data_IF_754486394288
#
_entry.id   IF_754486394288
#
_cell.length_a   1.000
_cell.length_b   1.000
_cell.length_c   1.000
_cell.angle_alpha   90.00
_cell.angle_beta   90.00
_cell.angle_gamma   90.00
#
_symmetry.space_group_name_H-M   'P 1'
#
loop_
_entity.id
_entity.type
_entity.pdbx_description
1 polymer ?
#
# COMPACT_ATOMS: atom_id res chain seq x y z
N UNK A 1 5.10 -7.88 -24.94
CA UNK A 1 3.32 -8.64 -24.00
C UNK A 1 3.38 -7.55 -23.03
N UNK A 2 2.48 -7.14 -22.82
CA UNK A 2 1.96 -6.16 -21.71
C UNK A 2 2.47 -6.78 -20.70
N UNK A 3 2.75 -6.38 -19.65
CA UNK A 3 2.45 -6.83 -18.10
C UNK A 3 0.94 -6.51 -17.70
N UNK A 4 0.16 -7.53 -17.53
CA UNK A 4 -0.71 -7.10 -17.33
C UNK A 4 -1.16 -6.66 -15.65
N UNK A 5 -0.80 -5.54 -15.16
CA UNK A 5 -0.90 -5.60 -14.02
C UNK A 5 -2.51 -5.40 -13.61
N UNK A 6 -3.02 -6.49 -12.67
CA UNK A 6 -4.54 -6.80 -11.98
C UNK A 6 -4.49 -5.49 -11.90
N UNK A 7 -6.13 -5.26 -11.96
CA UNK A 7 -6.75 -3.81 -12.08
C UNK A 7 -7.03 -3.17 -10.30
N UNK A 8 -7.02 -4.06 -9.64
CA UNK A 8 -6.91 -3.93 -7.61
C UNK A 8 -5.49 -2.48 -8.02
N UNK A 9 -4.36 -3.70 -8.19
CA UNK A 9 -3.12 -2.97 -7.92
C UNK A 9 -2.91 -1.08 -8.67
N UNK A 10 -3.48 -1.66 -10.18
CA UNK A 10 -3.57 -0.72 -11.24
C UNK A 10 -3.80 0.65 -9.99
N UNK A 11 -5.31 0.28 -10.24
CA UNK A 11 -6.49 1.41 -9.27
C UNK A 11 -5.75 2.23 -8.30
N UNK A 12 -5.20 1.01 -7.35
CA UNK A 12 -4.23 1.48 -6.32
C UNK A 12 -3.36 2.42 -6.42
N UNK A 13 -2.51 2.03 -7.78
CA UNK A 13 -1.40 3.25 -8.10
C UNK A 13 -1.74 4.73 -8.51
N UNK A 14 -2.56 4.27 -9.41
CA UNK A 14 -3.29 5.75 -9.81
C UNK A 14 -4.23 6.47 -8.68
N UNK A 15 -5.23 5.73 -7.61
CA UNK A 15 -5.07 6.92 -6.72
C UNK A 15 -3.99 7.20 -5.78
N UNK A 16 -3.12 6.52 -5.59
CA UNK A 16 -1.83 7.30 -5.44
C UNK A 16 -0.79 8.00 -5.97
N UNK A 17 -0.76 7.74 -6.65
CA UNK A 17 -0.16 8.95 -7.65
C UNK A 17 -0.73 10.25 -7.43
N UNK A 18 -2.09 10.41 -7.86
CA UNK A 18 -2.84 11.63 -7.57
C UNK A 18 -2.92 12.14 -6.51
N UNK A 19 -2.86 11.37 -5.12
CA UNK A 19 -2.66 11.95 -3.97
C UNK A 19 -1.25 12.39 -3.99
N UNK A 20 -0.39 12.18 -4.34
CA UNK A 20 0.63 12.71 -4.17
C UNK A 20 1.21 13.84 -5.01
N UNK A 21 0.26 13.72 -6.35
CA UNK A 21 0.45 14.61 -6.94
C UNK A 21 -0.40 16.02 -6.67
N UNK A 22 -1.59 15.84 -5.75
CA UNK A 22 -2.56 16.63 -5.36
C UNK A 22 -1.58 17.83 -4.33
N UNK A 23 -0.71 17.11 -3.68
CA UNK A 23 0.51 17.82 -2.37
C UNK A 23 1.72 18.32 -3.43
N UNK A 24 1.81 18.39 -4.17
CA UNK A 24 2.93 19.07 -5.14
C UNK A 24 1.72 20.27 -5.82
N UNK A 25 1.86 20.93 -5.26
CA UNK A 25 1.42 22.73 -6.03
C UNK A 25 1.65 23.54 -6.87
N UNK A 26 1.40 22.28 -8.12
CA UNK A 26 1.99 23.10 -9.67
C UNK A 26 1.41 23.25 -10.57
N UNK A 27 1.27 24.45 -10.92
CA UNK A 27 0.83 24.20 -12.63
C UNK A 27 2.37 24.03 -13.49
N UNK A 28 2.70 23.07 -13.38
CA UNK A 28 3.65 22.67 -14.49
C UNK A 28 2.81 21.81 -15.63
N UNK A 29 3.65 22.13 -16.92
CA UNK A 29 3.31 21.95 -18.10
C UNK A 29 3.59 20.41 -17.91
N UNK A 30 4.06 19.39 -17.30
CA UNK A 30 3.96 17.86 -17.40
C UNK A 30 3.51 17.44 -16.38
N UNK A 31 2.43 18.19 -15.51
CA UNK A 31 1.23 17.37 -15.27
C UNK A 31 0.10 17.16 -15.97
N UNK A 32 0.46 17.23 -17.13
CA UNK A 32 -0.39 17.02 -18.52
C UNK A 32 -0.06 15.64 -19.16
N UNK A 33 0.94 15.03 -18.35
CA UNK A 33 1.54 13.68 -18.78
C UNK A 33 0.75 12.72 -17.75
N UNK A 34 -0.30 13.82 -17.25
CA UNK A 34 -0.96 12.74 -15.78
C UNK A 34 -2.39 13.17 -15.52
N UNK A 35 -2.82 12.76 -16.91
CA UNK A 35 -4.05 13.71 -17.65
C UNK A 35 -5.44 12.51 -16.84
N UNK A 36 -5.69 11.41 -17.64
CA UNK A 36 -6.29 10.42 -17.22
C UNK A 36 -5.84 9.72 -16.12
N UNK A 37 -4.70 9.72 -15.60
CA UNK A 37 -4.78 8.96 -13.91
C UNK A 37 -5.15 10.30 -13.29
N UNK A 38 -5.07 11.85 -13.25
CA UNK A 38 -5.61 12.99 -12.98
C UNK A 38 -7.22 12.19 -12.79
N UNK A 39 -7.87 12.44 -13.67
CA UNK A 39 -9.55 12.22 -13.82
C UNK A 39 -9.74 10.98 -13.68
N UNK A 40 -9.38 10.06 -13.57
CA UNK A 40 -9.75 8.67 -13.13
C UNK A 40 -9.47 8.22 -11.78
N UNK A 41 -7.99 9.29 -11.02
CA UNK A 41 -8.52 9.01 -9.47
C UNK A 41 -9.05 9.80 -9.35
N UNK A 42 -9.43 11.38 -9.83
CA UNK A 42 -10.69 11.93 -9.15
C UNK A 42 -12.37 11.50 -8.91
N UNK A 43 -12.15 10.52 -10.46
CA UNK A 43 -13.60 9.83 -10.39
C UNK A 43 -13.33 8.75 -9.25
N UNK A 44 -12.57 8.27 -8.71
CA UNK A 44 -12.30 7.07 -7.77
C UNK A 44 -12.43 7.46 -6.19
N UNK A 45 -11.81 8.94 -6.31
CA UNK A 45 -11.68 9.46 -4.93
C UNK A 45 -13.58 9.87 -4.72
N UNK A 46 -14.44 10.37 -5.76
CA UNK A 46 -16.09 10.88 -5.78
C UNK A 46 -16.32 9.24 -5.22
N UNK A 47 -16.14 8.18 -6.12
CA UNK A 47 -17.10 6.95 -5.84
C UNK A 47 -16.78 6.30 -3.81
N UNK A 48 -15.54 6.57 -3.96
CA UNK A 48 -15.47 6.37 -2.57
C UNK A 48 -15.77 7.08 -1.55
N UNK A 49 -15.80 8.25 -1.82
CA UNK A 49 -16.97 9.10 -0.62
C UNK A 49 -18.62 8.64 -0.58
N UNK A 50 -19.24 8.19 -1.79
CA UNK A 50 -20.08 7.89 -2.07
C UNK A 50 -20.54 6.36 -1.05
N UNK A 51 -19.50 5.64 -1.48
CA UNK A 51 -19.39 4.07 -0.83
C UNK A 51 -19.27 4.28 0.46
N UNK A 52 -18.41 5.03 0.79
CA UNK A 52 -18.26 5.00 2.23
C UNK A 52 -19.70 5.82 3.39
N UNK A 53 -20.38 6.55 2.25
CA UNK A 53 -21.43 7.23 2.51
C UNK A 53 -22.83 5.74 3.55
N UNK A 54 -22.47 4.91 2.59
CA UNK A 54 -23.01 3.95 3.04
C UNK A 54 -24.73 3.79 2.68
N UNK A 55 -25.25 4.81 2.04
CA UNK A 55 -26.49 5.59 1.36
C UNK A 55 -26.92 4.70 -0.01
N UNK A 56 -27.71 4.03 -0.05
CA UNK A 56 -27.84 3.70 -1.60
C UNK A 56 -28.33 4.66 -2.67
N UNK A 57 -28.96 5.29 -2.01
CA UNK A 57 -29.64 6.73 -2.80
C UNK A 57 -29.11 8.08 -2.51
N UNK A 58 -28.29 8.98 -3.02
CA UNK A 58 -27.50 10.15 -2.09
C UNK A 58 -27.96 11.19 -3.40
N UNK A 59 -28.35 11.97 -2.45
CA UNK A 59 -28.92 13.60 -2.73
C UNK A 59 -28.06 14.00 -3.56
N UNK A 60 -28.08 14.34 -5.24
CA UNK A 60 -27.07 15.32 -5.69
C UNK A 60 -26.35 16.92 -4.88
N UNK A 61 -27.30 17.58 -4.14
CA UNK A 61 -26.97 18.34 -3.10
C UNK A 61 -25.44 17.86 -2.65
N UNK A 62 -25.50 16.55 -1.68
CA UNK A 62 -24.48 15.93 -0.69
C UNK A 62 -23.94 15.35 -1.64
N UNK A 63 -23.76 14.99 -2.90
CA UNK A 63 -22.62 14.58 -4.03
C UNK A 63 -21.83 15.73 -4.09
N UNK A 64 -22.54 16.93 -4.56
CA UNK A 64 -22.11 18.37 -4.76
C UNK A 64 -20.48 18.33 -3.20
N UNK A 65 -20.96 18.24 -2.53
CA UNK A 65 -20.23 17.93 -1.38
C UNK A 65 -18.71 17.30 -1.75
N UNK A 66 -19.26 15.79 -1.34
CA UNK A 66 -18.45 15.42 -1.63
C UNK A 66 -17.46 15.41 -2.76
N UNK A 67 -18.22 15.74 -4.26
CA UNK A 67 -17.18 16.43 -5.54
C UNK A 67 -15.77 17.16 -5.14
N UNK A 68 -16.37 18.60 -4.01
CA UNK A 68 -15.50 19.37 -4.02
C UNK A 68 -14.60 18.81 -2.75
N UNK A 69 -14.15 17.95 -1.81
CA UNK A 69 -13.89 17.02 -1.24
C UNK A 69 -12.70 15.82 -2.18
N UNK A 70 -13.50 15.79 -3.13
CA UNK A 70 -12.28 15.20 -4.24
C UNK A 70 -11.98 16.52 -5.40
N UNK A 71 -11.82 17.14 -5.14
CA UNK A 71 -10.89 18.18 -5.87
C UNK A 71 -11.43 18.79 -6.98
N UNK A 72 -12.85 18.16 -7.17
CA UNK A 72 -13.86 18.34 -8.65
C UNK A 72 -14.95 19.53 -8.37
N UNK A 73 -14.30 20.22 -9.37
CA UNK A 73 -15.64 21.69 -9.60
C UNK A 73 -16.99 21.41 -9.47
N UNK A 74 -17.94 22.48 -9.08
CA UNK A 74 -18.86 22.12 -9.47
C UNK A 74 -19.69 22.16 -11.13
N UNK A 75 -18.99 22.52 -11.99
CA UNK A 75 -19.29 22.17 -13.37
C UNK A 75 -18.72 20.89 -13.97
N UNK A 76 -17.75 20.52 -13.33
CA UNK A 76 -17.14 19.24 -14.15
C UNK A 76 -17.71 17.65 -13.32
N UNK A 77 -18.57 18.24 -12.14
CA UNK A 77 -19.30 17.12 -11.73
C UNK A 77 -19.93 15.92 -12.55
N UNK A 78 -20.59 16.37 -13.66
CA UNK A 78 -21.18 15.95 -14.80
C UNK A 78 -20.57 14.88 -15.18
N UNK A 79 -19.53 15.51 -15.73
CA UNK A 79 -18.21 14.73 -16.23
C UNK A 79 -17.93 13.04 -15.93
N UNK A 80 -17.84 13.77 -14.06
CA UNK A 80 -17.68 12.54 -13.04
C UNK A 80 -18.70 11.84 -13.05
N UNK A 81 -19.97 11.96 -13.05
CA UNK A 81 -20.79 11.24 -12.64
C UNK A 81 -21.11 10.27 -14.28
N UNK A 82 -20.87 10.83 -15.38
CA UNK A 82 -20.78 10.19 -16.20
C UNK A 82 -19.38 8.90 -16.51
N UNK A 83 -18.74 9.36 -16.08
CA UNK A 83 -17.68 7.97 -16.03
C UNK A 83 -17.97 7.34 -14.83
N UNK A 84 -18.84 7.24 -14.03
CA UNK A 84 -18.69 6.46 -12.87
C UNK A 84 -20.27 5.67 -13.50
N UNK A 85 -21.32 6.63 -14.12
CA UNK A 85 -22.23 5.91 -14.81
C UNK A 85 -22.20 4.89 -15.85
N UNK A 86 -21.28 5.00 -17.00
CA UNK A 86 -20.55 4.29 -17.56
C UNK A 86 -19.62 3.09 -17.02
N UNK A 87 -19.25 3.08 -15.66
CA UNK A 87 -18.82 1.97 -15.41
C UNK A 87 -19.51 1.17 -14.54
N UNK A 88 -21.23 1.83 -14.63
CA UNK A 88 -22.13 0.93 -14.03
C UNK A 88 -21.67 1.02 -12.51
N UNK A 89 -21.47 1.99 -11.72
CA UNK A 89 -21.19 1.86 -10.63
C UNK A 89 -21.96 2.89 -9.45
N UNK A 90 -22.65 4.00 -10.58
CA UNK A 90 -23.96 4.79 -10.35
C UNK A 90 -24.60 4.58 -11.08
N UNK A 91 -26.55 5.24 -10.95
CA UNK A 91 -27.28 5.38 -11.42
C UNK A 91 -27.61 7.09 -11.36
N UNK A 92 -28.02 7.86 -11.99
CA UNK A 92 -28.59 9.04 -11.30
C UNK A 92 -29.70 9.80 -12.17
N UNK A 93 -31.47 9.98 -11.60
CA UNK A 93 -32.47 10.61 -11.90
C UNK A 93 -32.18 12.13 -12.07
N UNK A 94 -32.55 12.46 -13.41
CA UNK A 94 -32.28 14.09 -13.46
C UNK A 94 -33.93 14.61 -13.07
N UNK A 95 -33.93 15.69 -12.99
CA UNK A 95 -34.78 16.70 -12.60
C UNK A 95 -35.51 17.22 -14.43
N UNK A 96 -37.04 17.69 -14.17
CA UNK A 96 -37.56 18.35 -15.61
C UNK A 96 -36.77 19.39 -16.45
N UNK A 97 -35.31 20.20 -15.54
CA UNK A 97 -34.82 20.97 -16.48
C UNK A 97 -33.29 19.70 -17.09
N UNK A 98 -33.36 18.76 -16.32
CA UNK A 98 -32.22 17.88 -16.80
C UNK A 98 -30.82 17.96 -15.83
N UNK A 99 -31.27 18.26 -14.66
CA UNK A 99 -29.84 18.52 -13.31
C UNK A 99 -30.81 17.29 -12.49
N UNK A 100 -28.92 16.68 -12.15
CA UNK A 100 -29.20 15.68 -11.68
C UNK A 100 -29.73 15.82 -9.98
N UNK A 101 -30.53 14.99 -9.77
CA UNK A 101 -31.69 15.09 -8.83
C UNK A 101 -31.36 13.80 -7.28
N UNK A 102 -31.05 12.63 -7.85
CA UNK A 102 -30.33 11.71 -6.94
C UNK A 102 -29.74 10.67 -7.69
N UNK A 103 -28.94 10.40 -7.21
CA UNK A 103 -27.81 9.35 -7.32
C UNK A 103 -27.69 7.90 -6.61
N UNK A 104 -27.73 6.89 -7.55
CA UNK A 104 -27.83 5.29 -6.91
C UNK A 104 -26.68 5.09 -6.70
N UNK A 105 -26.11 4.24 -5.85
CA UNK A 105 -24.91 3.88 -5.58
C UNK A 105 -24.57 2.05 -5.98
N UNK A 106 -23.94 1.77 -6.68
CA UNK A 106 -24.00 -0.35 -7.01
C UNK A 106 -22.68 -0.19 -6.82
N UNK A 107 -21.86 0.07 -6.33
CA UNK A 107 -20.35 -0.17 -5.60
C UNK A 107 -20.64 -0.24 -4.02
N UNK A 108 -19.68 -1.32 -3.52
CA UNK A 108 -20.55 -1.79 -2.05
C UNK A 108 -19.09 -2.43 -1.76
N UNK A 109 -17.68 -2.37 -2.43
CA UNK A 109 -16.89 -1.89 -1.81
C UNK A 109 -15.44 -1.78 -2.31
N UNK A 110 -14.44 -1.53 -1.47
CA UNK A 110 -13.16 -0.41 -1.83
C UNK A 110 -12.43 -0.83 -3.17
N UNK A 111 -12.52 -2.33 -3.18
CA UNK A 111 -11.92 -3.29 -3.73
C UNK A 111 -12.28 -2.73 -5.33
N UNK A 112 -13.94 -2.80 -5.12
CA UNK A 112 -14.59 -2.84 -6.26
C UNK A 112 -14.39 -1.54 -7.12
N UNK A 113 -14.17 -0.59 -5.78
CA UNK A 113 -14.09 1.26 -6.35
C UNK A 113 -12.98 1.31 -6.92
N UNK A 114 -11.53 0.92 -7.00
CA UNK A 114 -10.47 0.40 -6.81
C UNK A 114 -10.14 -0.05 -8.49
N UNK A 115 -10.70 -1.03 -8.71
CA UNK A 115 -10.87 -1.59 -10.23
C UNK A 115 -11.42 -1.09 -10.55
N UNK A 116 -12.57 -0.06 -10.25
CA UNK A 116 -13.47 0.70 -11.24
C UNK A 116 -12.41 1.87 -11.65
N UNK A 117 -11.84 2.45 -10.61
CA UNK A 117 -10.34 3.31 -11.19
C UNK A 117 -9.88 3.39 -12.49
N UNK A 118 -9.20 1.61 -12.60
CA UNK A 118 -8.72 0.83 -13.50
C UNK A 118 -9.45 1.35 -14.92
N UNK A 119 -10.93 0.27 -14.42
CA UNK A 119 -11.69 0.59 -15.66
C UNK A 119 -11.75 1.84 -15.98
N UNK A 120 -11.74 3.08 -15.41
CA UNK A 120 -12.36 4.02 -16.15
C UNK A 120 -11.07 4.97 -17.05
N UNK A 121 -9.33 4.53 -15.90
CA UNK A 121 -8.70 4.82 -16.37
C UNK A 121 -7.85 4.67 -17.66
N UNK A 122 -8.39 3.22 -18.10
CA UNK A 122 -7.63 2.58 -19.57
C UNK A 122 -9.02 3.18 -20.72
N UNK A 123 -10.47 3.63 -20.18
CA UNK A 123 -11.16 4.31 -20.94
C UNK A 123 -10.60 5.35 -21.19
N UNK A 124 -10.49 6.06 -20.42
CA UNK A 124 -9.90 7.26 -20.71
C UNK A 124 -8.37 7.52 -21.92
N UNK A 125 -7.71 6.03 -22.49
CA UNK A 125 -6.59 6.31 -23.29
C UNK A 125 -5.82 6.82 -23.29
N UNK A 126 -4.84 6.58 -22.06
CA UNK A 126 -3.67 7.11 -21.28
C UNK A 126 -2.56 6.88 -22.21
N UNK A 127 -1.63 8.36 -22.06
CA UNK A 127 -0.67 8.64 -22.74
C UNK A 127 0.49 7.17 -22.15
N UNK A 128 1.16 6.95 -23.21
CA UNK A 128 2.48 6.22 -22.68
C UNK A 128 3.11 5.97 -21.78
N UNK A 129 3.29 7.53 -21.41
CA UNK A 129 3.96 7.73 -19.98
C UNK A 129 3.24 7.75 -18.98
N UNK A 130 1.89 7.91 -19.33
CA UNK A 130 1.01 7.04 -17.78
C UNK A 130 1.13 5.49 -17.80
N UNK A 131 0.91 4.80 -18.55
CA UNK A 131 1.12 3.44 -18.40
C UNK A 131 2.53 2.96 -18.45
N UNK A 132 3.47 3.53 -18.24
CA UNK A 132 5.00 3.11 -18.29
C UNK A 132 5.32 3.71 -16.98
N UNK A 133 4.50 4.91 -16.39
CA UNK A 133 4.82 5.27 -14.68
C UNK A 133 3.96 4.27 -13.68
N UNK A 134 3.04 3.55 -14.32
CA UNK A 134 2.19 2.72 -12.85
C UNK A 134 2.98 1.59 -13.38
N UNK A 135 4.04 0.87 -14.35
CA UNK A 135 4.39 -0.04 -14.52
C UNK A 135 5.68 0.02 -13.99
N UNK A 136 6.11 1.14 -14.19
CA UNK A 136 7.65 1.12 -13.22
C UNK A 136 7.61 1.55 -11.75
N UNK A 137 6.71 2.10 -11.29
CA UNK A 137 6.19 2.12 -9.55
C UNK A 137 5.71 0.84 -9.77
N UNK A 138 5.18 -0.28 -9.87
CA UNK A 138 5.06 -1.90 -9.89
C UNK A 138 6.38 -2.44 -9.89
N UNK A 139 7.47 -2.04 -10.71
CA UNK A 139 8.34 -2.98 -10.82
C UNK A 139 9.31 -2.27 -9.63
N UNK A 140 9.84 -0.98 -9.50
CA UNK A 140 10.16 -0.37 -8.28
C UNK A 140 9.61 -0.78 -6.96
N UNK A 141 8.54 -1.10 -6.81
CA UNK A 141 7.66 -1.64 -5.73
C UNK A 141 7.89 -3.10 -4.96
N UNK A 142 8.27 -3.67 -6.16
CA UNK A 142 9.12 -5.36 -6.08
C UNK A 142 10.28 -5.12 -5.38
N UNK A 143 11.52 -4.40 -6.14
CA UNK A 143 12.69 -4.43 -5.62
C UNK A 143 13.37 -3.09 -6.15
N UNK A 144 14.30 -2.61 -5.24
CA UNK A 144 15.05 -1.46 -5.54
C UNK A 144 15.82 -1.67 -6.81
N UNK A 145 15.86 -0.35 -7.60
CA UNK A 145 16.55 -0.79 -9.15
C UNK A 145 16.88 0.67 -9.67
N UNK A 146 18.26 -0.07 -10.49
CA UNK A 146 19.03 1.20 -10.78
C UNK A 146 18.45 1.57 -12.32
N UNK A 147 18.88 3.03 -12.49
CA UNK A 147 17.69 3.74 -13.38
C UNK A 147 17.89 3.03 -14.62
N UNK A 148 19.08 2.02 -15.12
CA UNK A 148 19.15 1.60 -16.31
C UNK A 148 18.39 0.17 -16.32
N UNK A 149 18.52 -0.76 -15.39
CA UNK A 149 17.65 -1.61 -15.22
C UNK A 149 15.98 -1.62 -15.40
N UNK A 150 15.51 -0.29 -14.89
CA UNK A 150 14.32 0.26 -14.89
C UNK A 150 13.59 0.42 -16.43
N UNK A 151 14.96 1.02 -17.32
CA UNK A 151 14.80 1.21 -18.37
C UNK A 151 14.40 0.53 -19.84
N UNK A 152 15.25 -0.41 -19.16
CA UNK A 152 15.37 -1.63 -20.10
C UNK A 152 14.23 -2.56 -19.44
N UNK A 153 13.45 -2.72 -18.39
CA UNK A 153 12.47 -3.05 -18.04
C UNK A 153 11.23 -2.40 -19.10
N UNK A 154 10.94 -1.23 -18.80
CA UNK A 154 9.79 -0.41 -19.50
C UNK A 154 10.11 -0.80 -21.11
N UNK A 155 11.61 -0.77 -21.92
CA UNK A 155 11.73 -1.15 -23.51
C UNK A 155 11.21 -2.69 -23.48
N UNK A 156 11.28 -3.68 -22.68
CA UNK A 156 11.22 -4.91 -23.12
C UNK A 156 9.06 -5.14 -22.92
N UNK A 157 8.99 -4.33 -21.89
CA UNK A 157 7.20 -4.16 -22.31
C UNK A 157 6.53 -3.26 -23.26
N UNK A 158 7.20 -3.03 -24.44
CA UNK A 158 6.50 -2.32 -25.47
C UNK A 158 6.69 -0.93 -25.40
N UNK A 159 7.55 -0.05 -24.43
CA UNK A 159 7.58 1.27 -24.25
C UNK A 159 8.44 1.88 -24.88
N UNK A 160 8.44 2.98 -25.69
CA UNK A 160 9.49 3.51 -26.41
C UNK A 160 10.76 4.12 -25.48
N UNK A 161 11.96 4.06 -26.07
CA UNK A 161 13.17 4.51 -25.25
C UNK A 161 13.11 5.88 -25.08
N UNK A 162 12.67 6.87 -25.64
CA UNK A 162 12.12 8.02 -25.34
C UNK A 162 11.30 8.30 -24.60
N UNK A 163 10.30 7.67 -24.40
CA UNK A 163 9.19 7.16 -23.46
C UNK A 163 9.72 7.38 -22.13
N UNK A 164 10.48 5.46 -21.93
CA UNK A 164 11.15 5.37 -20.65
C UNK A 164 11.41 6.53 -20.40
N UNK A 165 12.63 6.79 -20.83
CA UNK A 165 13.81 7.78 -20.24
C UNK A 165 13.15 9.17 -19.55
N UNK A 166 11.97 9.43 -20.52
CA UNK A 166 10.80 10.72 -19.94
C UNK A 166 10.15 10.17 -18.74
N UNK A 167 9.99 9.07 -18.61
CA UNK A 167 9.09 8.66 -17.56
C UNK A 167 9.95 8.91 -16.29
N UNK A 168 11.06 7.92 -16.28
CA UNK A 168 11.84 8.00 -15.36
C UNK A 168 12.19 9.59 -14.55
N UNK A 169 12.50 10.09 -15.48
CA UNK A 169 12.68 11.48 -15.04
C UNK A 169 11.36 12.06 -14.23
N UNK A 170 10.27 11.90 -15.08
CA UNK A 170 8.94 12.57 -14.21
C UNK A 170 8.85 11.87 -13.27
N UNK A 171 9.04 10.25 -12.71
CA UNK A 171 8.67 9.67 -11.64
C UNK A 171 10.19 10.77 -10.63
N UNK A 172 11.11 10.64 -11.21
CA UNK A 172 12.08 11.56 -9.94
C UNK A 172 11.64 12.95 -9.57
N UNK A 173 11.28 13.69 -10.63
CA UNK A 173 10.92 14.88 -10.42
C UNK A 173 9.55 15.28 -9.63
N UNK A 174 8.45 14.24 -9.76
CA UNK A 174 7.32 14.25 -9.00
C UNK A 174 7.38 13.36 -7.78
N UNK A 175 8.59 12.42 -7.67
CA UNK A 175 9.01 12.25 -6.66
C UNK A 175 7.99 10.60 -5.73
N UNK A 176 7.45 10.35 -7.01
CA UNK A 176 7.21 8.83 -7.25
C UNK A 176 7.74 8.10 -6.67
N UNK A 177 8.83 7.79 -7.16
CA UNK A 177 10.02 7.09 -6.68
C UNK A 177 10.96 7.92 -5.63
N UNK A 178 11.73 7.38 -4.90
CA UNK A 178 12.81 7.57 -4.26
C UNK A 178 14.30 7.50 -4.79
N UNK A 179 14.95 8.54 -5.18
CA UNK A 179 16.24 8.25 -5.11
C UNK A 179 17.00 8.20 -4.39
N UNK A 180 18.24 6.91 -4.28
CA UNK A 180 19.15 6.98 -3.20
C UNK A 180 20.82 6.83 -3.92
N UNK A 181 21.67 7.75 -3.43
CA UNK A 181 23.22 7.32 -4.44
C UNK A 181 23.01 8.35 -5.36
N UNK A 182 24.40 8.55 -5.65
CA UNK A 182 24.76 9.68 -6.73
C UNK A 182 25.41 8.97 -8.32
N UNK A 183 25.17 9.77 -9.46
CA UNK A 183 25.78 9.20 -10.68
C UNK A 183 25.14 7.67 -11.33
N UNK A 184 26.29 6.79 -11.01
CA UNK A 184 25.90 5.59 -11.91
C UNK A 184 26.00 4.47 -10.50
N UNK A 185 25.83 5.19 -9.47
CA UNK A 185 25.49 4.51 -7.88
C UNK A 185 23.85 4.77 -7.54
N UNK A 186 23.18 5.67 -8.50
CA UNK A 186 22.06 5.99 -8.07
C UNK A 186 20.87 4.93 -8.48
N UNK A 187 19.78 4.25 -7.40
CA UNK A 187 18.96 3.47 -6.80
C UNK A 187 17.60 4.47 -7.07
N UNK A 188 16.94 3.89 -7.76
CA UNK A 188 15.41 4.30 -7.36
C UNK A 188 14.53 3.35 -6.76
N UNK A 189 13.84 3.37 -5.60
CA UNK A 189 12.69 2.76 -4.52
C UNK A 189 11.45 3.57 -4.67
N UNK A 190 10.87 2.49 -4.21
CA UNK A 190 9.51 2.89 -3.60
C UNK A 190 9.57 2.87 -1.78
N UNK A 191 9.19 3.89 -1.75
CA UNK A 191 8.70 4.41 -0.18
C UNK A 191 8.06 3.18 0.54
N UNK A 192 7.14 2.78 -0.08
CA UNK A 192 6.28 1.94 0.54
C UNK A 192 6.29 0.17 0.89
N UNK A 193 7.57 0.11 -0.49
CA UNK A 193 7.89 -1.24 0.21
C UNK A 193 9.02 -1.72 0.29
N UNK A 194 9.86 0.15 0.88
CA UNK A 194 10.84 -0.32 1.49
C UNK A 194 11.88 0.31 2.49
N UNK A 195 11.73 0.00 3.71
CA UNK A 195 12.13 0.53 4.88
C UNK A 195 13.90 0.51 5.51
N UNK A 196 14.28 -0.47 4.52
CA UNK A 196 15.89 -0.79 4.72
C UNK A 196 16.61 0.51 3.76
N UNK A 197 17.82 0.08 3.98
CA UNK A 197 19.34 0.78 2.86
C UNK A 197 18.96 0.12 1.41
N UNK A 198 18.31 1.35 0.40
CA UNK A 198 18.41 0.42 -1.25
C UNK A 198 19.36 0.42 -1.65
N UNK A 199 20.71 0.98 -1.56
CA UNK A 199 21.69 0.79 -1.79
C UNK A 199 22.93 -0.30 -1.44
N UNK A 200 22.49 -0.94 -0.16
CA UNK A 200 22.71 -1.86 0.35
C UNK A 200 22.01 -3.18 -0.61
N UNK A 201 20.29 -3.04 -0.69
CA UNK A 201 19.83 -4.02 -1.55
C UNK A 201 20.58 -4.09 -2.54
N UNK A 202 20.67 -2.95 -3.96
CA UNK A 202 21.27 -2.69 -5.59
C UNK A 202 22.49 -3.32 -5.18
N UNK A 203 23.71 -3.46 -4.28
CA UNK A 203 24.46 -3.78 -4.25
C UNK A 203 25.08 -5.10 -4.32
N UNK A 204 23.94 -5.77 -3.28
CA UNK A 204 23.73 -6.85 -3.13
C UNK A 204 23.61 -7.80 -4.38
N UNK A 205 22.49 -7.45 -5.17
CA UNK A 205 21.72 -7.86 -6.07
C UNK A 205 22.87 -7.58 -7.46
N UNK A 206 23.27 -7.06 -7.43
CA UNK A 206 24.42 -6.50 -8.54
C UNK A 206 25.45 -7.42 -8.46
N UNK A 207 26.02 -7.79 -6.84
CA UNK A 207 27.38 -8.97 -6.90
C UNK A 207 26.44 -10.42 -7.13
N UNK A 208 25.11 -11.10 -7.09
CA UNK A 208 25.05 -11.85 -7.88
C UNK A 208 24.63 -12.40 -9.44
N UNK A 209 25.09 -13.83 -9.55
CA UNK A 209 25.01 -14.03 -11.11
C UNK A 209 23.62 -14.04 -11.28
N UNK A 210 23.19 -14.53 -13.11
CA UNK A 210 21.95 -14.96 -13.26
C UNK A 210 21.14 -15.66 -12.65
N UNK A 211 22.08 -16.82 -12.25
CA UNK A 211 20.94 -17.88 -11.44
C UNK A 211 20.71 -17.89 -10.36
N UNK A 212 21.69 -16.96 -9.62
CA UNK A 212 21.42 -16.50 -8.50
C UNK A 212 19.92 -15.56 -8.50
N UNK A 213 20.10 -14.60 -9.12
CA UNK A 213 19.06 -13.64 -9.39
C UNK A 213 17.78 -14.42 -9.21
N UNK A 214 17.51 -15.24 -10.04
CA UNK A 214 16.29 -15.87 -10.61
C UNK A 214 16.27 -16.84 -9.15
N UNK A 215 16.72 -16.91 -8.18
CA UNK A 215 16.65 -17.64 -6.87
C UNK A 215 16.40 -16.68 -6.22
N UNK A 216 16.93 -15.14 -5.98
CA UNK A 216 15.97 -14.16 -5.25
C UNK A 216 14.84 -13.96 -5.76
N UNK A 217 14.35 -14.08 -7.08
CA UNK A 217 13.10 -13.73 -7.43
C UNK A 217 11.89 -15.26 -7.49
N UNK A 218 12.21 -16.37 -7.19
CA UNK A 218 11.62 -17.08 -6.72
C UNK A 218 11.10 -17.28 -5.32
N UNK A 219 12.03 -17.26 -4.51
CA UNK A 219 12.01 -16.79 -3.24
C UNK A 219 10.76 -15.64 -3.02
N UNK A 220 11.28 -14.66 -3.33
CA UNK A 220 10.59 -13.51 -3.34
C UNK A 220 9.02 -13.96 -3.88
N UNK A 221 8.78 -14.77 -4.49
CA UNK A 221 7.29 -14.98 -5.43
C UNK A 221 6.91 -16.00 -4.39
N UNK A 222 7.43 -17.15 -3.92
CA UNK A 222 6.97 -18.10 -2.78
C UNK A 222 6.58 -17.49 -1.62
N UNK A 223 7.13 -16.53 -1.49
CA UNK A 223 6.96 -15.98 0.24
C UNK A 223 5.62 -14.58 -0.11
N UNK A 224 5.95 -13.93 -1.17
CA UNK A 224 4.67 -13.07 -1.37
C UNK A 224 2.99 -13.68 -1.78
N UNK A 225 3.33 -14.82 -2.33
CA UNK A 225 1.97 -15.87 -2.76
C UNK A 225 1.77 -16.58 -1.37
N UNK A 226 2.64 -16.44 -0.25
CA UNK A 226 2.12 -17.01 1.19
C UNK A 226 2.74 -16.71 2.09
N UNK A 227 2.30 -15.71 2.74
CA UNK A 227 2.76 -14.80 3.95
C UNK A 227 2.66 -15.52 4.90
N UNK A 228 3.83 -15.35 5.62
CA UNK A 228 4.36 -16.32 6.46
C UNK A 228 4.81 -17.83 5.93
N UNK A 229 5.56 -18.04 5.02
CA UNK A 229 5.62 -19.01 4.45
C UNK A 229 7.10 -19.75 5.39
N UNK A 230 6.87 -20.89 5.78
CA UNK A 230 8.26 -21.90 6.61
C UNK A 230 9.29 -21.96 5.79
N UNK A 231 10.40 -21.64 6.02
CA UNK A 231 11.71 -21.45 5.71
C UNK A 231 12.39 -22.75 5.68
N UNK A 232 12.04 -23.38 5.86
CA UNK A 232 12.38 -24.93 6.03
C UNK A 232 11.50 -25.69 4.50
N UNK A 233 10.67 -24.87 4.51
CA UNK A 233 10.05 -25.34 2.92
C UNK A 233 10.29 -25.08 1.40
N UNK A 234 11.22 -24.03 1.70
CA UNK A 234 12.18 -23.31 0.58
C UNK A 234 12.69 -24.26 -0.06
N UNK A 235 12.77 -24.64 -1.67
CA UNK A 235 12.59 -25.45 -2.55
C UNK A 235 14.65 -26.10 -2.59
N UNK A 236 15.12 -26.86 -2.45
CA UNK A 236 16.78 -27.45 -2.21
C UNK A 236 17.60 -26.85 -3.37
N UNK A 237 16.78 -26.45 -4.54
CA UNK A 237 17.48 -25.89 -5.23
C UNK A 237 18.01 -24.23 -5.15
N UNK A 238 17.36 -23.77 -4.19
CA UNK A 238 17.60 -22.20 -3.77
C UNK A 238 18.94 -22.28 -2.46
N UNK A 239 19.74 -21.97 -3.16
CA UNK A 239 21.38 -21.91 -2.28
C UNK A 239 20.69 -20.98 -1.23
N UNK A 240 21.21 -21.73 0.25
CA UNK A 240 20.73 -21.25 1.50
C UNK A 240 21.11 -19.60 1.99
N UNK A 241 22.59 -19.88 1.21
CA UNK A 241 23.14 -18.01 1.31
C UNK A 241 22.50 -16.98 1.11
N UNK A 242 21.44 -17.42 -0.07
CA UNK A 242 20.51 -16.34 -0.57
C UNK A 242 18.99 -15.89 0.19
N UNK A 243 18.97 -16.90 0.96
CA UNK A 243 18.05 -16.68 2.02
C UNK A 243 18.40 -15.85 2.98
N UNK A 244 19.77 -16.08 3.46
CA UNK A 244 20.46 -15.28 4.53
C UNK A 244 20.68 -13.69 4.03
N UNK A 245 20.97 -13.70 2.68
CA UNK A 245 21.53 -12.57 2.27
C UNK A 245 19.95 -11.51 2.43
N UNK A 246 19.19 -12.20 1.46
CA UNK A 246 17.95 -11.60 1.33
C UNK A 246 17.10 -10.94 3.08
N UNK A 247 17.61 -11.50 3.73
CA UNK A 247 16.59 -11.64 5.36
C UNK A 247 17.94 -10.37 5.40
N UNK A 248 19.28 -10.28 5.40
CA UNK A 248 20.83 -9.58 6.13
C UNK A 248 20.56 -8.54 5.42
N UNK A 249 19.60 -8.12 3.69
CA UNK A 249 19.25 -6.79 3.27
C UNK A 249 18.11 -6.78 3.47
N UNK A 250 17.12 -7.04 4.14
CA UNK A 250 15.50 -6.32 4.34
C UNK A 250 14.77 -6.57 3.20
N UNK A 251 15.05 -7.89 1.99
CA UNK A 251 14.24 -8.67 1.47
C UNK A 251 13.18 -9.47 2.02
N UNK A 252 13.58 -9.78 3.30
CA UNK A 252 12.64 -10.99 4.02
C UNK A 252 12.87 -10.36 5.27
N UNK A 253 11.73 -10.68 6.09
CA UNK A 253 11.38 -10.41 7.23
C UNK A 253 10.93 -11.74 7.87
N UNK A 254 11.73 -12.67 8.95
CA UNK A 254 12.08 -13.63 9.38
C UNK A 254 11.00 -13.75 10.86
N UNK A 255 10.42 -14.17 11.27
CA UNK A 255 9.50 -14.39 12.36
C UNK A 255 10.01 -16.13 13.24
N UNK A 256 10.10 -15.91 14.41
CA UNK A 256 11.04 -17.47 14.92
C UNK A 256 10.07 -17.44 15.75
N UNK A 257 9.06 -18.67 15.67
CA UNK A 257 8.16 -19.16 16.85
C UNK A 257 8.44 -19.86 17.64
N UNK A 258 8.81 -19.83 19.08
CA UNK A 258 9.44 -20.94 19.74
C UNK A 258 8.24 -21.42 20.59
N UNK A 259 8.31 -23.00 20.72
CA UNK A 259 7.28 -23.79 21.53
C UNK A 259 7.84 -24.76 21.76
N UNK A 260 7.54 -25.63 23.24
CA UNK A 260 7.44 -26.74 23.56
C UNK A 260 7.81 -27.75 22.74
N UNK A 261 7.71 -27.51 21.53
CA UNK A 261 8.07 -28.53 20.53
C UNK A 261 8.54 -28.33 19.91
N UNK A 262 9.50 -27.24 20.15
CA UNK A 262 10.49 -26.93 19.11
C UNK A 262 10.05 -25.41 18.37
N UNK A 263 11.26 -24.94 17.29
CA UNK A 263 11.01 -23.61 16.53
C UNK A 263 10.70 -23.93 15.08
N UNK A 264 10.17 -22.90 14.76
CA UNK A 264 10.23 -22.63 13.54
C UNK A 264 10.51 -21.15 13.03
N UNK A 265 10.91 -20.79 11.80
CA UNK A 265 10.86 -19.64 11.15
C UNK A 265 9.86 -19.44 9.91
N UNK A 266 9.33 -18.01 9.95
CA UNK A 266 8.21 -17.78 8.86
C UNK A 266 8.30 -16.50 8.11
N UNK A 267 8.67 -16.90 7.22
CA UNK A 267 9.06 -15.33 6.14
C UNK A 267 8.11 -14.36 5.51
N UNK A 268 8.09 -12.88 5.61
CA UNK A 268 7.63 -12.50 4.78
C UNK A 268 8.16 -11.43 4.13
N UNK A 269 7.73 -11.17 2.83
CA UNK A 269 8.07 -9.53 2.18
C UNK A 269 7.69 -8.37 2.67
N UNK A 270 8.57 -7.14 2.37
CA UNK A 270 8.91 -5.94 2.57
C UNK A 270 7.06 -5.29 2.29
N UNK A 271 6.50 -6.16 1.19
CA UNK A 271 5.51 -5.53 -0.01
C UNK A 271 4.63 -6.37 0.92
N UNK A 272 4.58 -6.78 1.60
CA UNK A 272 3.36 -7.37 2.55
C UNK A 272 2.31 -6.32 2.58
N UNK A 273 2.83 -4.79 2.59
CA UNK A 273 2.01 -3.65 3.33
C UNK A 273 1.19 -3.50 1.97
N UNK A 274 1.48 -4.17 1.34
CA UNK A 274 0.72 -3.85 -0.45
C UNK A 274 1.06 -2.08 -0.81
N UNK A 275 0.90 -1.76 -2.21
CA UNK A 275 1.08 -0.34 -2.72
C UNK A 275 -0.11 0.67 -1.92
N UNK A 276 0.66 1.80 -1.59
CA UNK A 276 0.01 3.04 -0.87
C UNK A 276 -0.58 2.66 0.89
N UNK A 277 -0.46 1.47 1.32
CA UNK A 277 -0.07 1.29 2.86
C UNK A 277 0.88 2.31 3.25
N UNK A 278 1.28 3.08 2.96
CA UNK A 278 2.52 3.94 4.37
C UNK A 278 2.51 3.86 5.70
N UNK A 279 3.24 4.01 6.21
CA UNK A 279 3.46 3.76 7.96
C UNK A 279 2.67 4.98 8.51
N UNK A 280 2.46 5.62 7.63
CA UNK A 280 1.16 6.77 8.38
C UNK A 280 0.11 6.58 8.45
N UNK A 281 -0.74 5.54 7.76
CA UNK A 281 -1.34 4.67 7.87
C UNK A 281 -1.72 3.61 8.75
N UNK A 282 -1.05 2.98 8.62
CA UNK A 282 -0.46 1.61 9.59
C UNK A 282 0.52 1.71 10.38
N UNK A 283 0.27 1.67 11.40
CA UNK A 283 1.36 1.57 12.70
C UNK A 283 2.18 0.64 12.92
N UNK A 284 3.38 0.83 12.78
CA UNK A 284 4.64 -0.28 12.24
C UNK A 284 4.27 -1.41 13.68
N UNK A 285 4.18 -0.67 14.78
CA UNK A 285 3.82 -1.62 15.79
C UNK A 285 2.59 -2.71 15.86
N UNK A 286 1.60 -1.85 14.91
CA UNK A 286 0.36 -2.98 14.63
C UNK A 286 0.69 -3.65 13.72
N UNK A 287 1.28 -3.52 12.58
CA UNK A 287 1.90 -4.47 11.39
C UNK A 287 2.41 -5.49 12.14
N UNK A 288 3.26 -5.03 12.71
CA UNK A 288 4.70 -6.47 13.40
C UNK A 288 3.82 -7.21 14.56
N UNK A 289 2.80 -6.59 15.00
CA UNK A 289 1.81 -7.30 15.68
C UNK A 289 1.14 -8.40 15.01
N UNK A 290 0.59 -8.03 14.25
CA UNK A 290 -0.17 -9.28 13.28
C UNK A 290 1.44 -9.99 12.33
N UNK A 291 2.25 -9.57 11.90
CA UNK A 291 3.62 -10.77 11.54
C UNK A 291 3.46 -11.71 12.31
N UNK A 292 3.32 -11.45 13.67
CA UNK A 292 3.49 -12.47 14.96
C UNK A 292 2.05 -13.41 14.93
N UNK A 293 1.23 -12.79 15.04
CA UNK A 293 0.19 -13.29 15.26
C UNK A 293 -0.33 -14.33 13.53
N UNK A 294 0.02 -14.29 12.28
CA UNK A 294 0.16 -14.46 11.49
C UNK A 294 0.89 -15.80 11.30
N UNK A 295 2.25 -16.02 11.92
CA UNK A 295 3.05 -16.63 12.16
C UNK A 295 2.81 -17.77 13.54
N UNK A 296 2.45 -17.60 14.05
CA UNK A 296 1.39 -18.20 15.33
C UNK A 296 0.44 -19.26 14.50
N UNK A 297 -0.21 -18.47 13.93
CA UNK A 297 -1.01 -19.17 13.29
C UNK A 297 -0.44 -20.21 11.79
N UNK A 298 0.53 -20.03 11.19
CA UNK A 298 1.44 -20.92 10.63
C UNK A 298 1.76 -21.59 11.18
N UNK A 299 2.52 -21.51 12.67
CA UNK A 299 3.31 -22.62 13.92
C UNK A 299 1.85 -24.29 13.51
N UNK A 300 0.69 -23.49 13.84
CA UNK A 300 -0.09 -23.89 14.47
C UNK A 300 -0.73 -24.99 13.54
N UNK A 301 -0.46 -24.47 11.81
CA UNK A 301 -0.10 -24.87 10.66
C UNK A 301 0.38 -26.18 10.19
N UNK A 302 1.52 -25.56 10.33
CA UNK A 302 2.66 -26.78 9.82
C UNK A 302 3.27 -27.13 11.38
N UNK A 303 3.89 -27.38 12.07
CA UNK A 303 3.87 -28.05 13.35
C UNK A 303 3.32 -28.65 14.62
N UNK A 304 2.05 -28.01 14.36
CA UNK A 304 1.16 -28.36 15.67
C UNK A 304 0.30 -29.85 14.97
N UNK A 305 0.30 -30.56 16.46
CA UNK A 305 -0.69 -31.88 16.72
C UNK A 305 -1.90 -31.97 16.37
N UNK A 306 -2.84 -32.62 16.15
CA UNK A 306 -4.07 -32.83 16.06
C UNK A 306 -5.10 -32.44 18.05
N UNK A 307 -4.00 -32.72 18.56
CA UNK A 307 -4.19 -33.21 20.20
C UNK A 307 -3.71 -31.52 20.31
N UNK A 308 -2.92 -30.96 20.00
CA UNK A 308 -2.63 -30.11 20.85
C UNK A 308 -3.00 -28.26 19.70
N UNK A 309 -4.06 -28.67 18.99
CA UNK A 309 -4.92 -27.44 18.40
C UNK A 309 -4.21 -27.27 16.96
N UNK A 310 -3.94 -28.17 16.09
CA UNK A 310 -3.56 -28.22 14.51
C UNK A 310 -4.73 -27.59 13.85
N UNK A 311 -4.32 -26.40 12.99
CA UNK A 311 -4.85 -25.85 12.03
C UNK A 311 -4.39 -26.54 10.59
N UNK A 312 -5.37 -27.21 10.23
CA UNK A 312 -5.32 -28.45 8.64
C UNK A 312 -5.55 -27.48 7.54
N UNK A 313 -6.16 -26.70 7.78
CA UNK A 313 -6.24 -25.79 6.40
C UNK A 313 -6.43 -24.36 6.50
N UNK A 314 -6.48 -23.31 5.21
CA UNK A 314 -6.50 -22.04 5.25
C UNK A 314 -7.94 -21.65 5.58
N UNK A 315 -8.59 -22.17 5.16
CA UNK A 315 -10.11 -21.85 5.62
C UNK A 315 -10.06 -22.02 7.03
N UNK A 316 -9.82 -23.31 7.60
CA UNK A 316 -9.85 -22.99 8.94
C UNK A 316 -8.96 -22.33 9.81
N UNK A 317 -7.62 -21.33 9.29
CA UNK A 317 -7.28 -20.33 9.84
C UNK A 317 -8.04 -19.17 9.86
N UNK A 318 -8.50 -19.10 8.43
CA UNK A 318 -9.47 -17.62 8.33
C UNK A 318 -10.71 -18.14 9.22
N UNK A 319 -11.50 -18.97 9.21
CA UNK A 319 -12.33 -19.38 10.08
C UNK A 319 -11.73 -18.72 12.00
N UNK A 320 -11.15 -18.97 12.29
CA UNK A 320 -10.44 -18.20 13.31
C UNK A 320 -10.21 -17.10 13.64
N UNK A 321 -9.59 -16.86 12.66
CA UNK A 321 -9.39 -15.36 12.53
C UNK A 321 -10.89 -14.99 12.18
N UNK A 322 -11.29 -14.82 11.76
CA UNK A 322 -13.01 -14.02 11.74
C UNK A 322 -14.08 -14.05 12.69
N UNK A 323 -13.60 -15.38 13.99
CA UNK A 323 -14.28 -15.58 15.17
C UNK A 323 -13.59 -14.80 16.55
N UNK A 324 -11.97 -14.53 16.09
CA UNK A 324 -11.85 -13.86 16.52
C UNK A 324 -12.17 -12.28 16.29
N UNK A 325 -12.45 -11.73 15.20
CA UNK A 325 -13.07 -10.55 15.02
C UNK A 325 -13.98 -10.15 14.88
N UNK A 326 -15.21 -11.26 15.46
CA UNK A 326 -16.46 -11.55 16.09
C UNK A 326 -16.17 -11.09 17.43
N UNK A 327 -15.07 -10.83 18.03
CA UNK A 327 -14.69 -11.06 19.79
C UNK A 327 -15.15 -12.60 20.28
N UNK A 328 -15.55 -13.32 19.77
CA UNK A 328 -15.69 -14.97 20.08
C UNK A 328 -14.54 -15.42 20.72
N UNK A 329 -14.68 -16.73 21.56
CA UNK A 329 -13.32 -17.08 21.95
C UNK A 329 -13.37 -18.30 21.29
N UNK A 330 -12.21 -18.26 21.00
CA UNK A 330 -11.57 -19.50 20.20
C UNK A 330 -10.89 -20.80 21.04
N UNK A 331 -10.95 -22.09 20.93
CA UNK A 331 -10.15 -22.94 22.10
C UNK A 331 -11.28 -24.12 22.04
N UNK A 332 -11.25 -24.93 22.75
CA UNK A 332 -9.77 -24.78 23.76
C UNK A 332 -8.41 -25.44 22.67
N UNK A 333 -7.61 -25.09 23.18
CA UNK A 333 -5.98 -25.73 22.42
C UNK A 333 -4.84 -25.39 23.81
N UNK A 334 -4.34 -26.57 23.25
CA UNK A 334 -3.19 -26.00 24.80
C UNK A 334 -1.83 -25.40 24.12
N UNK A 335 -2.38 -25.23 22.22
CA UNK A 335 -1.17 -24.52 21.72
C UNK A 335 -1.43 -22.90 22.22
N UNK A 336 -2.95 -22.19 22.39
CA UNK A 336 -3.01 -21.15 22.99
C UNK A 336 -2.71 -20.66 23.61
N UNK A 337 -1.67 -21.46 25.07
CA UNK A 337 -1.29 -21.32 26.05
C UNK A 337 0.37 -21.32 26.39
N UNK A 338 0.83 -21.90 24.92
CA UNK A 338 2.11 -21.56 24.82
C UNK A 338 2.80 -20.75 23.36
N UNK A 339 1.92 -21.10 22.52
CA UNK A 339 2.65 -20.36 20.79
C UNK A 339 2.16 -19.07 21.00
N UNK A 340 1.10 -18.71 21.83
CA UNK A 340 0.93 -17.43 21.69
C UNK A 340 1.18 -15.97 23.03
N UNK A 341 2.08 -16.77 23.89
CA UNK A 341 2.38 -16.15 25.16
C UNK A 341 2.76 -14.72 24.90
N UNK A 342 3.84 -14.47 23.52
CA UNK A 342 3.81 -12.89 23.38
C UNK A 342 2.81 -12.04 22.73
N UNK A 343 2.07 -12.94 22.00
CA UNK A 343 0.54 -11.41 21.83
C UNK A 343 -0.25 -11.72 23.25
N UNK A 344 -0.19 -12.50 24.01
CA UNK A 344 -1.07 -12.13 25.62
C UNK A 344 -0.20 -11.02 26.31
N UNK A 345 1.32 -10.96 26.39
CA UNK A 345 1.69 -10.32 27.19
C UNK A 345 1.42 -9.05 26.17
N UNK A 346 1.85 -8.38 25.05
CA UNK A 346 1.71 -7.77 24.09
C UNK A 346 0.24 -6.75 23.96
N UNK A 347 -0.76 -7.66 24.92
CA UNK A 347 -2.32 -7.57 25.12
C UNK A 347 -2.76 -7.62 23.82
N UNK A 348 -2.51 -8.54 22.98
CA UNK A 348 -3.34 -8.57 21.29
C UNK A 348 -4.52 -9.28 21.37
N UNK A 349 -3.67 -10.48 22.63
CA UNK A 349 -5.15 -11.68 22.53
C UNK A 349 -5.13 -11.57 24.57
N UNK A 350 -6.60 -12.02 24.69
CA UNK A 350 -6.76 -12.42 25.90
C UNK A 350 -6.80 -13.97 26.02
N UNK A 351 -6.26 -14.66 26.98
CA UNK A 351 -6.57 -16.17 27.24
C UNK A 351 -7.22 -16.77 28.67
N UNK A 352 -7.41 -17.31 28.65
CA UNK A 352 -8.20 -18.42 29.55
C UNK A 352 -8.21 -19.90 30.08
N UNK A 353 -7.62 -20.23 30.79
CA UNK A 353 -7.65 -21.68 30.66
C UNK A 353 -9.12 -22.62 31.15
N UNK A 354 -8.99 -23.79 30.60
CA UNK A 354 -10.42 -24.58 30.57
C UNK A 354 -9.65 -25.72 31.20
N UNK A 355 -10.62 -26.55 32.17
CA UNK A 355 -10.39 -27.66 32.04
C UNK A 355 -11.05 -28.90 31.46
N UNK A 356 -10.34 -30.24 30.78
CA UNK A 356 -8.98 -30.62 32.24
C UNK A 356 -7.97 -29.94 31.40
N UNK A 357 -7.89 -29.55 30.12
CA UNK A 357 -6.70 -29.45 29.63
C UNK A 357 -7.23 -28.29 28.25
N UNK A 358 -6.19 -27.00 28.30
CA UNK A 358 -6.13 -26.13 27.09
C UNK A 358 -6.25 -24.84 27.65
N UNK A 359 -6.32 -23.92 26.55
CA UNK A 359 -6.74 -22.59 26.74
C UNK A 359 -7.68 -22.16 25.68
N UNK A 360 -8.66 -21.17 25.93
CA UNK A 360 -9.41 -20.50 25.09
C UNK A 360 -8.45 -18.75 25.02
N UNK A 361 -8.93 -18.51 23.09
CA UNK A 361 -8.27 -17.08 23.44
C UNK A 361 -9.26 -16.13 22.51
N UNK A 362 -9.43 -14.63 23.05
CA UNK A 362 -10.02 -13.88 22.81
C UNK A 362 -9.57 -12.54 22.19
N UNK A 363 -9.46 -12.25 21.14
CA UNK A 363 -8.93 -10.63 20.59
C UNK A 363 -9.54 -9.88 21.07
N UNK A 364 -8.29 -8.75 21.46
CA UNK A 364 -7.92 -7.44 22.40
C UNK A 364 -7.35 -6.16 20.95
N UNK A 365 -6.80 -6.63 20.05
CA UNK A 365 -6.58 -5.51 19.28
C UNK A 365 -7.43 -6.00 18.12
N UNK A 366 -8.12 -5.11 17.26
CA UNK A 366 -9.49 -5.58 16.05
C UNK A 366 -8.00 -5.48 15.23
N UNK A 367 -7.37 -4.34 14.94
CA UNK A 367 -6.70 -4.09 13.90
C UNK A 367 -5.85 -5.23 13.60
N UNK A 368 -4.84 -5.16 14.50
CA UNK A 368 -4.40 -6.82 14.11
C UNK A 368 -4.75 -7.92 13.92
N UNK A 369 -5.58 -8.79 14.43
CA UNK A 369 -6.49 -9.40 13.33
C UNK A 369 -7.31 -9.30 12.14
N UNK A 370 -7.90 -8.04 11.62
CA UNK A 370 -7.92 -7.31 10.42
C UNK A 370 -6.66 -7.39 9.35
N UNK A 371 -5.64 -7.14 10.13
CA UNK A 371 -4.67 -6.81 9.20
C UNK A 371 -4.15 -8.51 8.89
N UNK A 372 -4.07 -9.32 9.71
CA UNK A 372 -4.18 -10.71 10.03
C UNK A 372 -5.10 -11.42 8.06
N UNK A 373 -6.34 -11.01 8.74
CA UNK A 373 -6.94 -11.88 7.90
C UNK A 373 -7.03 -11.35 6.25
N UNK A 374 -6.39 -10.02 6.23
CA UNK A 374 -6.25 -9.48 4.82
C UNK A 374 -4.42 -9.94 4.61
N UNK A 375 -4.04 -10.19 4.90
CA UNK A 375 -2.89 -11.14 4.42
C UNK A 375 -3.00 -12.73 4.41
N UNK A 376 -3.45 -13.32 4.87
CA UNK A 376 -4.38 -14.59 4.39
C UNK A 376 -4.97 -14.56 3.36
N UNK A 377 -5.67 -13.83 3.04
CA UNK A 377 -6.69 -13.57 1.76
C UNK A 377 -6.42 -13.21 0.49
N UNK A 378 -5.30 -11.59 0.76
CA UNK A 378 -4.90 -11.06 0.01
C UNK A 378 -3.61 -11.25 -1.02
N UNK A 379 -3.41 -11.88 0.26
CA UNK A 379 -1.15 -12.42 0.07
C UNK A 379 -0.56 -10.99 0.37
N UNK A 380 -1.56 -9.76 1.26
CA UNK A 380 -1.15 -8.24 1.41
C UNK A 380 -1.61 -7.55 1.89
N UNK A 381 -1.55 -6.91 2.80
CA UNK A 381 -2.18 -5.36 3.56
C UNK A 381 -2.55 -5.17 2.19
N UNK A 382 -4.37 -5.16 1.83
CA UNK A 382 -4.85 -4.32 1.06
C UNK A 382 -5.75 -3.34 1.57
N UNK A 383 -5.89 -2.05 0.87
CA UNK A 383 -6.84 -1.12 1.98
C UNK A 383 -8.33 -1.88 1.75
N UNK A 384 -8.67 -3.02 1.84
CA UNK A 384 -9.51 -3.08 2.15
C UNK A 384 -10.47 -2.79 3.73
N UNK A 385 -10.29 -1.83 3.68
CA UNK A 385 -10.55 -1.52 5.33
C UNK A 385 -12.36 -0.39 4.68
N UNK A 386 -13.01 -1.07 5.17
CA UNK A 386 -14.73 -0.53 4.79
C UNK A 386 -14.93 0.92 4.87
N UNK A 387 -14.27 1.57 5.99
CA UNK A 387 -13.81 2.45 6.97
C UNK A 387 -12.93 3.25 5.96
N UNK A 388 -11.78 2.85 5.45
CA UNK A 388 -10.45 3.19 5.07
C UNK A 388 -10.25 3.79 4.28
N UNK A 389 -10.93 3.24 2.61
CA UNK A 389 -10.65 3.32 1.50
C UNK A 389 -11.42 4.74 1.62
N UNK A 390 -12.80 4.39 2.03
CA UNK A 390 -13.25 5.99 2.23
C UNK A 390 -12.19 7.41 2.68
N UNK A 391 -11.18 6.82 3.75
CA UNK A 391 -10.27 7.67 4.22
C UNK A 391 -8.98 7.59 3.36
N UNK A 392 -8.70 6.75 2.39
CA UNK A 392 -7.82 7.18 1.12
C UNK A 392 -8.24 8.05 0.35
N UNK A 393 -9.49 7.33 -0.25
CA UNK A 393 -9.87 8.41 -0.79
C UNK A 393 -11.06 9.81 -0.39
N UNK A 394 -10.91 9.96 0.86
CA UNK A 394 -11.04 11.10 1.35
C UNK A 394 -9.85 11.83 1.11
N UNK A 395 -9.99 13.37 1.31
CA UNK A 395 -8.65 14.69 1.50
C UNK A 395 -8.70 14.22 3.25
N UNK A 396 -7.32 14.38 3.84
CA UNK A 396 -7.31 14.25 5.00
C UNK A 396 -7.90 15.79 5.80
N UNK A 397 -9.02 15.16 6.68
CA UNK A 397 -9.39 16.83 7.59
C UNK A 397 -8.69 17.81 7.54
N UNK A 398 -9.25 18.85 6.64
CA UNK A 398 -8.24 20.10 6.53
C UNK A 398 -7.32 20.96 8.40
N UNK A 399 -7.36 20.20 9.32
CA UNK A 399 -7.55 20.01 10.54
C UNK A 399 -6.20 19.65 11.39
N UNK A 400 -5.48 18.37 10.58
CA UNK A 400 -4.40 17.77 10.69
C UNK A 400 -3.02 17.96 9.78
N UNK A 401 -2.56 18.90 9.34
CA UNK A 401 -1.60 19.42 9.27
C UNK A 401 0.17 18.82 9.65
N UNK A 402 0.47 17.89 9.24
CA UNK A 402 1.81 17.24 9.84
C UNK A 402 2.65 18.53 9.99
N UNK A 403 3.35 18.60 10.83
CA UNK A 403 5.07 19.83 10.82
C UNK A 403 5.13 19.58 9.58
N UNK A 404 5.58 18.52 9.01
CA UNK A 404 6.89 18.70 7.79
C UNK A 404 5.65 19.23 6.12
N UNK A 405 4.57 18.85 6.28
CA UNK A 405 3.62 19.11 5.57
C UNK A 405 3.85 20.97 5.63
N UNK A 406 3.09 21.15 7.43
CA UNK A 406 3.12 22.89 7.55
C UNK A 406 4.25 23.28 7.20
N UNK A 407 5.28 23.12 7.17
CA UNK A 407 6.80 23.89 6.96
C UNK A 407 6.41 23.89 5.00
N UNK A 408 6.70 22.44 4.48
CA UNK A 408 6.38 23.02 2.96
C UNK A 408 5.54 23.84 3.16
N UNK A 409 4.37 24.17 3.34
CA UNK A 409 3.44 24.76 2.81
C UNK A 409 3.84 26.58 3.11
N UNK A 410 4.58 26.30 4.27
CA UNK A 410 5.16 27.60 5.03
C UNK A 410 6.17 28.30 3.49
N UNK A 411 6.55 27.35 3.33
CA UNK A 411 7.81 27.38 2.29
C UNK A 411 7.41 27.83 1.44
N UNK A 412 6.18 27.49 0.32
CA UNK A 412 5.36 27.48 -0.90
C UNK A 412 4.72 28.99 -0.74
N UNK A 413 4.43 29.24 0.70
CA UNK A 413 3.67 30.24 0.78
C UNK A 413 5.01 31.52 0.69
N UNK A 414 6.30 31.56 0.23
CA UNK A 414 6.83 33.07 0.33
C UNK A 414 6.90 34.17 -0.22
N UNK A 415 5.69 34.68 0.89
CA UNK A 415 5.02 36.03 0.24
C UNK A 415 6.64 37.00 -0.12
N UNK A 416 5.96 37.82 -0.81
CA UNK A 416 7.36 39.34 -0.40
C UNK A 416 7.84 39.77 0.50
N UNK A 417 7.26 40.16 1.74
CA UNK A 417 7.53 40.16 3.04
C UNK A 417 8.20 39.02 3.45
N UNK A 418 7.65 37.69 3.22
CA UNK A 418 8.98 36.70 3.92
C UNK A 418 10.03 36.19 3.08
N UNK A 419 10.29 36.61 1.99
CA UNK A 419 11.55 36.71 1.50
C UNK A 419 12.50 37.75 1.65
N UNK A 420 12.02 38.77 1.94
CA UNK A 420 12.40 40.02 2.06
C UNK A 420 13.09 39.80 3.51
N UNK A 421 12.27 39.43 4.79
CA UNK A 421 12.79 38.71 5.67
C UNK A 421 14.19 37.74 5.83
N UNK A 422 13.58 36.81 4.95
CA UNK A 422 14.80 35.62 4.59
C UNK A 422 16.17 36.30 4.30
N UNK A 423 15.83 36.79 3.37
CA UNK A 423 16.94 37.55 3.17
C UNK A 423 17.71 38.92 3.91
N UNK A 424 17.23 39.59 4.77
CA UNK A 424 17.74 39.95 5.83
C UNK A 424 18.42 39.12 6.60
N UNK A 425 17.93 38.12 7.51
CA UNK A 425 18.04 37.15 7.98
C UNK A 425 19.12 36.78 7.59
N UNK A 426 19.52 35.99 6.26
CA UNK A 426 21.15 35.79 5.66
C UNK A 426 22.22 36.43 5.12
N UNK A 427 21.66 37.97 5.24
CA UNK A 427 22.54 38.94 5.23
C UNK A 427 22.70 39.09 6.48
N UNK A 428 21.83 39.30 7.89
CA UNK A 428 22.53 39.33 8.99
C UNK A 428 23.70 38.47 9.63
N UNK A 429 23.21 36.82 8.96
CA UNK A 429 24.01 35.43 9.37
C UNK A 429 25.37 35.77 8.56
N UNK A 430 25.70 36.24 7.59
CA UNK A 430 26.77 36.32 6.44
C UNK A 430 27.65 37.99 6.91
N UNK A 431 27.08 38.94 7.89
CA UNK A 431 27.42 39.75 8.20
C UNK A 431 28.22 39.77 9.30
N UNK A 432 28.11 39.06 10.22
CA UNK A 432 27.77 38.85 11.59
C UNK A 432 27.44 40.12 12.85
N UNK A 433 26.29 40.47 12.03
CA UNK A 433 25.06 40.97 12.95
C UNK A 433 25.90 42.55 13.07
N UNK A 434 26.73 42.63 12.39
CA UNK A 434 26.97 44.31 11.90
C UNK A 434 26.46 44.90 11.76
N UNK A 435 25.60 46.12 11.79
CA UNK A 435 24.84 46.87 11.11
C UNK A 435 25.42 48.16 10.98
N UNK A 436 26.45 48.69 10.05
CA UNK A 436 26.75 50.11 10.31
C UNK A 436 25.86 51.08 9.45
#
# INVERSE_FOLDING_TARGET
>A
MCIDVDKLTEGTWIVNTIKHLSELKQNTTELTFFEATEQAGKAGALLGRLVADKQEIVPYQKARIFARQSSISSGELITYLNYLRQAEKIDYTVDEMGRPKEIEVYCFSGKEALETVSTIYNKLEPQEEEQASLIGLNYTFELPRVPDELKEFLTKNGVSEECAATTIELQKTFGLVKVSGEGSDQVLYNEYSFNGDPQRVAKALSALDNDERDMVMEVQRLVSETPGFLIEDIPSTIKPHIVEMMEGVGLLDGITVQSAIGSATFLTTPQLRGPGVGSFLLSEDVFHKAKILLSCLRFGQTKSSFGRGKISTLEKMLNIVNKLLRGEWVGPATAIGEDYALLEMDGVIQTRPTEPYGFYMKLRQYEVGELVRQMITYNRVALEIESNIGDLLKEQPSSCVIPETRKSQILAKSTAPVEALRNKMLSTLRTGGVSR
#
